data_IF_152214984119
#
_entry.id   IF_152214984119
#
_cell.length_a   1.000
_cell.length_b   1.000
_cell.length_c   1.000
_cell.angle_alpha   90.00
_cell.angle_beta   90.00
_cell.angle_gamma   90.00
#
_symmetry.space_group_name_H-M   'P 1'
#
loop_
_entity.id
_entity.type
_entity.pdbx_description
1 polymer ?
#
# COMPACT_ATOMS: atom_id res chain seq x y z
N UNK A 1 13.15 -13.17 0.83
CA UNK A 1 12.17 -13.36 -0.30
C UNK A 1 10.80 -12.79 -0.30
N UNK A 2 9.94 -12.42 -0.70
CA UNK A 2 8.68 -12.24 -0.51
C UNK A 2 7.56 -12.42 -1.74
N UNK A 3 6.42 -12.82 -1.62
CA UNK A 3 5.36 -13.00 -2.89
C UNK A 3 4.41 -11.98 -2.92
N UNK A 4 5.15 -10.78 -3.08
CA UNK A 4 4.12 -9.41 -3.13
C UNK A 4 4.24 -9.71 -5.04
N UNK A 5 3.62 -9.08 -5.47
CA UNK A 5 3.67 -8.63 -7.25
C UNK A 5 4.94 -7.69 -7.50
N UNK A 6 5.09 -6.71 -6.59
CA UNK A 6 5.83 -5.34 -7.00
C UNK A 6 7.02 -5.32 -6.29
N UNK A 7 7.32 -6.73 -5.41
CA UNK A 7 8.67 -6.80 -4.88
C UNK A 7 9.24 -7.67 -4.75
N UNK A 8 10.49 -7.93 -4.42
CA UNK A 8 11.49 -9.33 -4.17
C UNK A 8 11.82 -9.63 -3.05
N UNK A 9 11.66 -8.52 -2.05
CA UNK A 9 11.99 -8.56 -0.69
C UNK A 9 11.11 -7.77 0.33
N UNK A 10 11.33 -8.12 1.33
CA UNK A 10 10.40 -7.68 2.18
C UNK A 10 10.77 -7.47 3.62
N UNK A 11 11.24 -6.13 4.36
CA UNK A 11 11.12 -6.11 6.01
C UNK A 11 9.75 -5.62 6.60
N UNK A 12 9.70 -6.22 7.82
CA UNK A 12 8.42 -6.28 8.40
C UNK A 12 8.90 -5.62 9.60
N UNK A 13 9.01 -4.25 9.74
CA UNK A 13 9.28 -3.97 11.45
C UNK A 13 8.20 -3.40 12.09
N UNK A 14 7.01 -3.82 11.62
CA UNK A 14 5.92 -3.63 12.65
C UNK A 14 4.86 -4.77 12.61
N UNK A 15 4.51 -5.39 13.41
CA UNK A 15 3.47 -6.39 13.96
C UNK A 15 2.38 -5.69 14.45
N UNK A 16 0.98 -5.57 13.55
CA UNK A 16 -0.51 -5.44 13.73
C UNK A 16 -0.54 -3.96 12.97
N UNK A 17 -1.82 -3.29 13.32
CA UNK A 17 -2.48 -2.18 12.38
C UNK A 17 -3.24 -1.51 13.04
N UNK A 18 -3.22 0.00 13.28
CA UNK A 18 -4.26 0.88 13.75
C UNK A 18 -5.15 1.07 12.91
N UNK A 19 -5.07 1.15 11.51
CA UNK A 19 -5.90 1.52 10.64
C UNK A 19 -7.52 1.62 10.55
N UNK A 20 -7.59 -0.26 11.01
CA UNK A 20 -8.89 -0.76 11.44
C UNK A 20 -9.89 -0.85 10.26
N UNK A 21 -9.21 -1.58 9.17
CA UNK A 21 -10.14 -1.46 7.69
C UNK A 21 -10.58 -2.15 7.99
N UNK A 22 -12.10 -2.58 7.88
CA UNK A 22 -13.42 -3.28 8.27
C UNK A 22 -13.82 -4.10 7.11
N UNK A 23 -13.00 -3.99 5.70
CA UNK A 23 -12.75 -4.98 4.52
C UNK A 23 -12.11 -5.85 5.19
N UNK A 24 -12.58 -7.76 4.82
CA UNK A 24 -11.18 -8.25 4.99
C UNK A 24 -9.92 -7.97 4.77
N UNK A 25 -8.86 -7.67 6.12
CA UNK A 25 -8.09 -7.26 6.01
C UNK A 25 -7.04 -8.34 5.64
N UNK A 26 -6.73 -8.85 4.79
CA UNK A 26 -6.01 -10.44 4.32
C UNK A 26 -4.71 -10.47 5.30
N UNK A 27 -4.09 -9.50 5.72
CA UNK A 27 -2.81 -9.25 6.65
C UNK A 27 -3.16 -9.99 8.12
N UNK A 28 -4.39 -9.61 8.73
CA UNK A 28 -5.16 -9.62 10.09
C UNK A 28 -5.63 -11.33 9.56
N UNK A 29 -6.37 -11.84 8.43
CA UNK A 29 -6.55 -12.86 8.25
C UNK A 29 -5.48 -14.15 8.44
N UNK A 30 -4.19 -14.05 7.01
CA UNK A 30 -2.78 -14.54 7.42
C UNK A 30 -2.50 -14.70 8.69
N UNK A 31 -2.15 -13.64 9.56
CA UNK A 31 -1.46 -13.45 11.10
C UNK A 31 -2.32 -14.48 12.23
N UNK A 32 -4.06 -13.92 12.04
CA UNK A 32 -5.21 -15.28 13.27
C UNK A 32 -4.65 -16.50 12.41
N UNK A 33 -4.64 -17.26 11.11
CA UNK A 33 -4.84 -18.26 10.67
C UNK A 33 -3.27 -18.88 10.95
N UNK A 34 -1.94 -18.17 11.04
CA UNK A 34 -1.14 -18.90 11.53
C UNK A 34 -0.83 -18.34 13.18
N UNK A 35 -1.73 -18.42 14.07
CA UNK A 35 -1.66 -18.60 15.52
C UNK A 35 -0.56 -16.89 15.97
N UNK A 36 -0.32 -16.25 15.27
CA UNK A 36 0.49 -14.80 15.35
C UNK A 36 -0.29 -13.82 16.28
N UNK A 37 -1.90 -13.86 16.30
CA UNK A 37 -2.56 -12.81 16.84
C UNK A 37 -4.20 -13.49 16.98
N UNK A 38 -4.65 -13.27 17.89
CA UNK A 38 -5.93 -13.83 18.90
C UNK A 38 -7.08 -13.37 18.10
N UNK A 39 -7.17 -12.27 18.02
CA UNK A 39 -8.58 -11.72 17.86
C UNK A 39 -8.16 -10.00 16.84
N UNK A 40 -8.84 -9.51 16.65
CA UNK A 40 -8.98 -7.99 15.46
C UNK A 40 -8.43 -7.19 16.43
N UNK A 41 -9.01 -7.17 17.76
CA UNK A 41 -8.51 -6.15 18.77
C UNK A 41 -7.16 -6.09 19.15
N UNK A 42 -6.78 -7.36 19.43
CA UNK A 42 -4.82 -7.39 19.40
C UNK A 42 -4.56 -7.48 18.37
N UNK A 43 -4.98 -7.15 16.61
CA UNK A 43 -4.21 -6.76 15.59
C UNK A 43 -4.20 -4.88 15.61
N UNK A 44 -5.24 -4.46 16.34
CA UNK A 44 -5.35 -3.22 16.69
C UNK A 44 -4.43 -2.42 17.30
N UNK A 45 -3.58 -3.23 18.04
CA UNK A 45 -2.70 -2.72 18.56
C UNK A 45 -1.28 -2.81 18.39
N UNK A 46 -0.85 -2.28 17.57
CA UNK A 46 0.56 -1.94 17.01
C UNK A 46 1.93 -1.86 17.50
N UNK A 47 2.68 -2.79 17.33
CA UNK A 47 4.26 -2.71 17.40
C UNK A 47 5.17 -2.73 16.94
N UNK A 48 6.47 -1.74 17.38
CA UNK A 48 7.71 -2.01 16.44
C UNK A 48 8.39 -3.12 17.12
N UNK A 49 9.38 -3.98 15.74
CA UNK A 49 10.04 -5.15 16.22
C UNK A 49 12.02 -4.45 17.15
N UNK A 50 11.39 -4.80 18.24
CA UNK A 50 12.84 -3.73 19.14
C UNK A 50 14.45 -3.72 18.13
N UNK A 51 14.45 -5.02 17.61
CA UNK A 51 15.52 -5.77 17.15
C UNK A 51 15.92 -5.63 15.58
N UNK A 52 14.86 -4.73 14.97
CA UNK A 52 15.11 -4.02 13.92
C UNK A 52 16.24 -3.92 13.20
N UNK A 53 16.77 -2.64 13.69
CA UNK A 53 17.68 -2.16 13.56
C UNK A 53 19.10 -2.67 13.39
N UNK A 54 19.15 -4.32 14.21
CA UNK A 54 20.32 -4.97 14.54
C UNK A 54 20.29 -5.79 13.50
N UNK A 55 19.06 -6.49 13.15
CA UNK A 55 18.79 -7.49 12.26
C UNK A 55 19.08 -6.72 11.24
N UNK A 56 18.64 -5.49 10.64
CA UNK A 56 19.20 -5.35 9.30
C UNK A 56 20.19 -5.26 9.14
N UNK A 57 21.02 -4.49 9.67
CA UNK A 57 22.89 -4.42 10.01
C UNK A 57 23.47 -5.84 9.72
N UNK A 58 22.63 -6.61 10.61
CA UNK A 58 23.63 -8.18 10.25
C UNK A 58 23.14 -8.93 8.68
N UNK A 59 22.24 -8.65 8.04
CA UNK A 59 21.38 -8.84 7.01
C UNK A 59 22.01 -8.26 6.05
N UNK A 60 21.88 -6.88 5.66
CA UNK A 60 22.08 -5.86 4.60
C UNK A 60 23.39 -6.49 3.80
N UNK A 61 24.88 -6.60 4.44
CA UNK A 61 25.39 -7.18 3.99
C UNK A 61 25.63 -8.19 3.33
N UNK A 62 24.88 -9.38 3.72
CA UNK A 62 24.73 -10.85 2.81
C UNK A 62 23.73 -10.88 1.91
N UNK A 63 22.63 -9.94 1.83
CA UNK A 63 21.38 -10.02 0.71
C UNK A 63 21.76 -8.39 -0.07
N UNK A 64 22.02 -7.79 0.34
CA UNK A 64 22.16 -6.33 -0.49
C UNK A 64 21.96 -6.89 -2.43
N UNK A 65 23.49 -7.46 -2.75
CA UNK A 65 23.42 -7.80 -4.05
C UNK A 65 22.42 -8.57 -4.83
N UNK A 66 21.32 -8.73 -4.09
CA UNK A 66 20.34 -9.97 -4.29
C UNK A 66 18.77 -9.20 -4.03
N UNK A 67 19.15 -7.82 -3.39
CA UNK A 67 17.84 -7.58 -3.45
C UNK A 67 17.78 -5.85 -4.45
N UNK A 68 16.87 -6.47 -5.16
CA UNK A 68 16.54 -5.61 -6.32
C UNK A 68 15.54 -4.14 -5.97
N UNK A 69 14.90 -4.77 -5.13
CA UNK A 69 13.54 -3.25 -4.12
C UNK A 69 13.40 -4.18 -2.83
N UNK A 70 13.93 -3.30 -1.59
CA UNK A 70 12.77 -3.58 -0.03
C UNK A 70 11.83 -3.21 -0.09
N UNK A 71 10.70 -3.99 -0.23
CA UNK A 71 9.51 -3.63 0.51
C UNK A 71 9.04 -3.35 1.53
N UNK A 72 8.72 -2.03 2.28
CA UNK A 72 8.95 -1.77 4.03
C UNK A 72 7.36 -2.61 4.45
N UNK A 73 7.01 -3.14 5.83
CA UNK A 73 5.65 -3.68 5.80
C UNK A 73 4.57 -4.06 4.79
N UNK A 74 5.09 -5.33 4.29
CA UNK A 74 4.46 -6.04 3.75
C UNK A 74 2.84 -6.26 4.01
N UNK A 75 2.84 -6.44 5.29
CA UNK A 75 1.79 -7.04 6.21
C UNK A 75 1.26 -6.06 7.05
N UNK A 76 2.01 -5.21 7.52
CA UNK A 76 1.21 -3.79 8.13
C UNK A 76 2.05 -2.07 7.29
N UNK A 77 1.98 -1.29 8.09
CA UNK A 77 1.89 -0.01 7.43
C UNK A 77 2.78 0.56 7.94
N UNK A 78 4.43 1.20 7.31
CA UNK A 78 5.72 1.98 7.30
C UNK A 78 5.19 3.10 7.94
N UNK A 79 4.85 4.06 7.51
CA UNK A 79 4.29 5.39 7.96
C UNK A 79 2.32 5.38 8.34
N UNK A 80 2.27 4.70 9.44
CA UNK A 80 0.88 4.51 10.32
C UNK A 80 0.52 5.33 10.46
N UNK A 81 -0.59 5.85 10.27
CA UNK A 81 -1.39 7.77 11.00
C UNK A 81 -1.34 7.61 12.32
N UNK A 82 -0.76 8.65 12.81
CA UNK A 82 -0.68 9.35 13.98
C UNK A 82 0.25 7.90 15.18
N UNK A 83 0.93 7.52 14.60
CA UNK A 83 2.03 6.50 14.80
C UNK A 83 3.51 7.24 14.57
N UNK A 84 3.97 7.86 15.22
CA UNK A 84 5.43 8.17 15.15
C UNK A 84 6.55 7.91 15.67
N UNK A 85 6.51 7.26 16.62
CA UNK A 85 7.45 5.70 16.89
C UNK A 85 7.53 4.66 15.52
N UNK A 86 6.57 4.56 15.25
CA UNK A 86 6.57 3.71 13.68
C UNK A 86 6.96 4.45 12.27
N UNK A 87 6.89 5.84 12.16
CA UNK A 87 7.48 6.42 11.15
C UNK A 87 8.76 6.87 11.39
N UNK A 88 9.61 7.25 12.67
CA UNK A 88 10.75 7.06 12.65
C UNK A 88 11.62 5.76 12.92
N UNK A 89 10.93 4.73 12.63
CA UNK A 89 11.83 3.87 13.02
C UNK A 89 12.07 3.01 11.24
N UNK A 90 10.41 3.73 10.84
CA UNK A 90 11.22 3.24 9.24
C UNK A 90 11.67 4.45 7.96
N UNK A 91 12.02 5.51 8.74
CA UNK A 91 12.45 6.48 7.81
C UNK A 91 14.45 5.67 8.37
N UNK A 92 14.79 5.48 9.41
CA UNK A 92 15.98 4.91 9.98
C UNK A 92 16.74 3.86 9.47
N UNK A 93 15.20 2.81 8.96
CA UNK A 93 15.15 1.70 8.64
C UNK A 93 15.70 2.31 6.62
N UNK A 94 15.07 2.73 6.08
CA UNK A 94 15.13 3.28 4.66
C UNK A 94 16.56 4.24 4.83
N UNK A 95 17.12 4.88 5.80
CA UNK A 95 18.41 5.49 5.50
C UNK A 95 19.76 4.42 5.79
N UNK A 96 19.42 3.42 6.34
CA UNK A 96 20.47 2.40 6.36
C UNK A 96 20.40 1.49 5.09
N UNK A 97 18.99 1.21 5.16
CA UNK A 97 19.31 0.47 3.34
C UNK A 97 19.60 1.17 2.15
N UNK A 98 19.31 2.18 2.11
CA UNK A 98 20.02 3.39 1.41
C UNK A 98 21.84 3.44 0.90
N UNK A 99 21.95 3.81 2.72
CA UNK A 99 23.45 3.35 2.61
C UNK A 99 24.42 2.50 2.28
N UNK A 100 23.15 1.05 2.14
CA UNK A 100 24.08 0.29 2.02
C UNK A 100 23.74 -0.22 0.19
N UNK A 101 23.38 0.83 -0.40
CA UNK A 101 22.87 0.97 -2.00
C UNK A 101 21.55 0.27 -2.60
N UNK A 102 20.94 -0.30 -1.67
CA UNK A 102 19.34 -0.78 -1.42
C UNK A 102 18.29 -0.21 -1.85
N UNK A 103 17.49 -0.27 -2.54
CA UNK A 103 16.61 0.65 -3.08
C UNK A 103 15.26 0.63 -2.39
N UNK A 104 14.48 1.29 -2.18
CA UNK A 104 13.39 0.95 -1.45
C UNK A 104 12.08 1.50 -1.64
N UNK A 105 11.07 0.40 -1.46
CA UNK A 105 9.06 0.97 -1.93
C UNK A 105 8.85 1.13 -0.25
N UNK A 106 7.72 1.21 -0.55
CA UNK A 106 6.59 1.68 1.19
C UNK A 106 5.53 1.93 0.19
N UNK A 107 4.43 1.63 1.43
CA UNK A 107 3.14 1.78 0.82
C UNK A 107 2.46 2.00 2.10
N UNK A 108 1.39 3.00 2.42
CA UNK A 108 0.97 3.34 3.34
C UNK A 108 -0.31 4.15 3.35
N UNK A 109 -1.76 3.84 4.07
CA UNK A 109 -2.77 4.66 4.57
C UNK A 109 -2.65 5.88 5.23
N UNK A 110 -1.34 5.83 5.72
CA UNK A 110 -0.76 7.11 6.70
C UNK A 110 -0.87 8.30 5.74
N UNK A 111 -0.07 9.03 6.49
CA UNK A 111 0.54 10.21 5.39
C UNK A 111 2.32 10.10 5.48
N UNK A 112 2.76 10.66 4.02
CA UNK A 112 4.16 10.61 3.69
C UNK A 112 5.01 11.74 4.36
N UNK A 113 5.80 11.42 5.08
CA UNK A 113 6.40 12.37 5.71
C UNK A 113 7.55 13.22 4.66
N UNK A 114 7.88 14.54 4.60
CA UNK A 114 8.37 15.51 3.71
C UNK A 114 10.23 15.19 3.64
N UNK A 115 10.49 14.23 4.92
CA UNK A 115 11.93 14.03 5.23
C UNK A 115 12.05 13.06 3.65
N UNK A 116 10.64 11.99 3.62
CA UNK A 116 11.37 11.17 2.16
C UNK A 116 12.29 11.81 0.66
N UNK A 117 11.86 12.88 0.57
CA UNK A 117 12.45 13.63 -0.68
C UNK A 117 13.81 13.69 -0.41
N UNK A 118 14.17 13.88 0.63
CA UNK A 118 15.72 13.54 1.14
C UNK A 118 16.19 12.83 1.04
N UNK A 119 15.88 11.45 0.75
CA UNK A 119 16.44 10.13 0.13
C UNK A 119 16.55 9.77 -1.11
N UNK A 120 17.67 9.19 -1.54
CA UNK A 120 17.80 8.67 -3.13
C UNK A 120 16.75 8.66 -3.96
N UNK A 121 16.56 9.28 -5.01
CA UNK A 121 15.13 9.29 -5.63
C UNK A 121 14.68 7.96 -6.22
N UNK A 122 15.74 7.13 -6.35
CA UNK A 122 15.80 5.76 -6.80
C UNK A 122 14.33 4.86 -6.10
N UNK A 123 13.79 5.55 -4.61
CA UNK A 123 13.29 4.57 -3.96
C UNK A 123 11.51 4.44 -4.54
N UNK A 124 10.61 4.18 -3.93
CA UNK A 124 9.07 4.29 -4.43
C UNK A 124 8.30 4.76 -3.58
N UNK A 125 7.71 5.62 -3.28
CA UNK A 125 6.24 5.34 -2.67
C UNK A 125 5.41 5.88 -2.70
N UNK A 126 4.38 5.32 -2.13
CA UNK A 126 2.94 4.94 -2.57
C UNK A 126 2.23 5.07 -1.50
N UNK A 127 0.74 5.22 -1.47
CA UNK A 127 -0.29 5.63 -1.05
C UNK A 127 -1.52 4.39 -1.35
N UNK A 128 -2.78 3.92 -0.53
CA UNK A 128 -3.34 3.47 -1.20
C UNK A 128 -4.59 4.48 -0.88
N UNK A 129 -5.20 4.49 -2.08
CA UNK A 129 -6.62 5.25 -2.15
C UNK A 129 -7.80 4.25 -3.20
N UNK A 130 -8.55 4.32 -2.24
CA UNK A 130 -9.80 3.33 -2.94
C UNK A 130 -10.90 3.59 -3.08
N UNK A 131 -11.04 4.63 -2.48
CA UNK A 131 -12.49 5.81 -2.64
C UNK A 131 -11.67 7.16 -2.41
N UNK A 132 -12.34 8.44 -3.21
CA UNK A 132 -12.57 9.76 -3.08
C UNK A 132 -13.04 9.86 -1.75
N UNK A 133 -14.33 9.01 -0.85
CA UNK A 133 -14.98 9.56 -0.11
C UNK A 133 -14.76 9.17 0.91
N UNK A 134 -14.41 10.42 2.18
CA UNK A 134 -14.40 10.42 3.46
C UNK A 134 -16.03 9.67 4.54
N UNK A 135 -16.55 9.91 4.05
CA UNK A 135 -17.42 8.81 4.45
C UNK A 135 -17.51 7.24 4.32
N UNK A 136 -17.02 6.78 2.63
CA UNK A 136 -16.39 5.25 2.96
C UNK A 136 -15.22 5.27 3.87
N UNK A 137 -14.03 6.01 4.03
CA UNK A 137 -13.32 5.80 4.82
C UNK A 137 -13.25 5.71 5.85
N UNK A 138 -14.18 7.02 6.75
CA UNK A 138 -15.07 7.14 8.23
C UNK A 138 -14.99 5.66 8.62
N UNK A 139 -16.28 4.79 7.39
CA UNK A 139 -16.62 3.43 7.79
C UNK A 139 -16.00 2.11 7.71
N UNK A 140 -14.48 2.49 6.78
CA UNK A 140 -14.10 1.49 6.17
C UNK A 140 -12.14 1.51 6.07
N UNK A 141 -11.73 2.17 6.73
CA UNK A 141 -10.84 2.77 7.25
C UNK A 141 -10.52 3.72 8.36
N UNK A 142 -11.39 3.23 9.37
CA UNK A 142 -11.42 4.80 10.46
C UNK A 142 -10.15 5.08 11.44
N UNK A 143 -9.14 3.79 11.27
CA UNK A 143 -7.43 4.17 12.06
C UNK A 143 -7.10 4.97 10.80
N UNK A 144 -6.96 5.15 9.80
CA UNK A 144 -6.33 6.32 8.37
C UNK A 144 -6.21 7.15 8.37
N UNK A 145 -5.18 7.93 7.47
CA UNK A 145 -4.96 9.43 7.46
C UNK A 145 -6.40 9.66 6.52
N UNK A 146 -6.80 10.99 6.60
CA UNK A 146 -7.90 11.76 5.57
C UNK A 146 -7.38 11.27 3.94
N UNK A 147 -8.38 11.06 3.32
CA UNK A 147 -7.88 10.66 1.64
C UNK A 147 -7.15 12.04 1.32
N UNK A 148 -7.95 13.36 1.63
CA UNK A 148 -7.10 14.40 0.79
C UNK A 148 -5.46 14.70 1.17
N UNK A 149 -5.67 14.27 2.63
CA UNK A 149 -3.80 14.28 3.15
C UNK A 149 -2.84 13.51 2.54
N UNK A 150 -3.43 11.96 2.48
CA UNK A 150 -2.40 11.11 1.69
C UNK A 150 -2.43 11.54 0.63
N UNK A 151 -3.36 11.86 -0.13
CA UNK A 151 -2.50 12.46 -2.04
C UNK A 151 -1.83 13.79 -1.50
N UNK A 152 -2.02 14.31 -0.88
CA UNK A 152 -1.17 15.51 -0.77
C UNK A 152 -0.27 15.18 -0.52
N UNK A 153 0.26 14.21 0.45
CA UNK A 153 1.83 14.14 0.79
C UNK A 153 2.31 13.51 -0.16
N UNK A 154 1.23 12.71 -0.82
CA UNK A 154 2.09 11.78 -1.87
C UNK A 154 2.67 13.22 -3.52
N UNK A 155 1.59 14.02 -3.63
CA UNK A 155 2.00 15.21 -4.32
C UNK A 155 2.90 16.45 -4.13
N UNK A 156 3.34 15.93 -3.03
CA UNK A 156 4.54 16.69 -3.02
C UNK A 156 5.86 16.27 -3.04
N UNK A 157 5.86 14.96 -2.68
CA UNK A 157 6.82 13.97 -2.71
C UNK A 157 7.46 14.05 -4.58
N UNK A 158 5.85 13.82 -5.25
CA UNK A 158 6.15 13.81 -6.91
C UNK A 158 6.65 15.37 -7.02
N UNK A 159 6.21 16.18 -6.90
CA UNK A 159 6.67 17.70 -6.88
C UNK A 159 8.25 17.76 -6.79
N UNK A 160 8.91 17.24 -6.13
CA UNK A 160 10.18 16.85 -5.39
C UNK A 160 10.60 15.64 -6.33
N UNK A 161 10.18 15.18 -7.49
CA UNK A 161 10.83 14.10 -8.21
C UNK A 161 11.07 12.51 -7.92
N UNK A 162 10.11 12.37 -6.48
CA UNK A 162 10.53 11.49 -6.25
C UNK A 162 9.69 10.65 -7.05
N UNK A 163 9.93 9.17 -7.08
CA UNK A 163 8.74 8.12 -7.71
C UNK A 163 7.73 7.57 -6.88
N UNK A 164 6.53 7.66 -7.83
CA UNK A 164 5.44 7.72 -6.62
C UNK A 164 4.45 6.82 -7.15
N UNK A 165 3.66 6.35 -6.53
CA UNK A 165 2.85 5.54 -6.75
C UNK A 165 1.30 5.31 -5.82
N UNK A 166 0.40 4.88 -6.65
CA UNK A 166 -0.97 4.53 -5.83
C UNK A 166 -1.40 3.14 -6.15
N UNK A 167 -1.86 2.49 -4.62
CA UNK A 167 -2.42 1.15 -4.46
C UNK A 167 -3.89 1.51 -4.87
N UNK A 168 -4.68 1.17 -5.70
CA UNK A 168 -5.81 1.36 -5.65
C UNK A 168 -6.57 -0.31 -5.64
N UNK A 169 -5.94 -0.86 -4.26
CA UNK A 169 -6.50 -1.85 -3.90
C UNK A 169 -6.60 -1.91 -2.36
N UNK A 170 -8.10 -2.67 -1.57
CA UNK A 170 -8.92 -3.44 -2.37
C UNK A 170 -10.28 -2.39 -2.97
N UNK A 171 -10.45 -2.02 -4.68
CA UNK A 171 -11.54 -1.88 -5.11
C UNK A 171 -12.72 -2.38 -4.47
N UNK A 172 -13.95 -1.57 -3.81
CA UNK A 172 -14.83 -1.94 -3.79
C UNK A 172 -16.09 -2.01 -5.05
N UNK A 173 -16.68 -2.98 -5.31
CA UNK A 173 -18.07 -3.60 -5.93
C UNK A 173 -19.15 -1.88 -5.45
N UNK A 174 -19.95 -1.85 -6.63
CA UNK A 174 -20.81 -0.70 -6.48
C UNK A 174 -22.19 -1.24 -5.61
N UNK A 175 -22.53 -2.34 -4.82
CA UNK A 175 -23.26 -2.72 -4.17
C UNK A 175 -22.12 -2.39 -2.56
N UNK A 176 -21.07 -2.07 -2.50
CA UNK A 176 -20.56 -2.17 -1.63
C UNK A 176 -20.02 -0.74 -1.34
N UNK A 177 -19.71 -0.41 -2.83
CA UNK A 177 -19.61 1.38 -2.88
C UNK A 177 -19.65 1.66 -3.94
N UNK A 178 -20.76 2.91 -4.79
CA UNK A 178 -21.06 3.49 -5.29
C UNK A 178 -19.96 4.39 -5.73
N UNK A 179 -19.19 4.60 -7.05
CA UNK A 179 -18.14 5.67 -6.79
C UNK A 179 -17.51 5.93 -8.41
N UNK A 180 -17.00 6.31 -8.87
CA UNK A 180 -16.76 6.95 -10.24
C UNK A 180 -15.46 6.65 -9.97
N UNK A 181 -14.61 5.80 -10.67
CA UNK A 181 -13.55 4.99 -11.10
C UNK A 181 -12.85 6.28 -11.97
N UNK A 182 -13.07 7.24 -12.45
CA UNK A 182 -12.58 8.10 -13.90
C UNK A 182 -12.08 9.34 -13.12
N UNK A 183 -12.82 9.85 -12.01
CA UNK A 183 -12.44 10.60 -11.38
C UNK A 183 -11.24 10.65 -9.79
N UNK A 184 -11.70 9.08 -9.67
CA UNK A 184 -10.57 8.28 -8.75
C UNK A 184 -9.21 8.62 -9.58
N UNK A 185 -8.97 8.21 -10.91
CA UNK A 185 -7.50 8.14 -12.07
C UNK A 185 -7.36 9.57 -11.75
N UNK A 186 -8.05 10.71 -12.27
CA UNK A 186 -7.77 11.86 -12.59
C UNK A 186 -7.39 13.06 -11.68
N UNK A 187 -8.19 12.44 -10.38
CA UNK A 187 -7.16 12.65 -8.98
C UNK A 187 -5.57 12.38 -8.72
N UNK A 188 -5.26 11.31 -9.11
CA UNK A 188 -4.09 10.79 -8.75
C UNK A 188 -3.09 10.94 -9.99
N UNK A 189 -3.70 11.84 -11.34
CA UNK A 189 -2.63 11.30 -12.52
C UNK A 189 -1.09 11.53 -12.40
N UNK A 190 -0.53 12.55 -11.51
CA UNK A 190 0.48 12.75 -11.34
C UNK A 190 1.50 12.23 -10.72
N UNK A 191 1.35 10.46 -10.89
CA UNK A 191 1.96 9.34 -10.69
C UNK A 191 2.77 8.69 -11.35
N UNK A 192 3.59 8.19 -11.11
CA UNK A 192 4.49 6.95 -12.17
C UNK A 192 3.72 5.69 -11.95
N UNK A 193 2.85 5.80 -11.08
CA UNK A 193 2.20 4.37 -11.31
C UNK A 193 1.21 3.76 -10.69
N UNK A 194 0.25 3.31 -10.97
CA UNK A 194 -1.18 2.62 -10.60
C UNK A 194 -0.63 1.78 -10.26
N UNK A 195 -1.58 0.69 -9.54
CA UNK A 195 -1.68 -0.81 -8.93
C UNK A 195 -3.21 -0.89 -8.80
N UNK A 196 -3.46 -1.54 -9.32
CA UNK A 196 -5.49 -1.96 -9.59
C UNK A 196 -5.76 -3.47 -8.90
N UNK A 197 -6.41 -3.38 -8.12
CA UNK A 197 -6.68 -4.72 -8.06
C UNK A 197 -8.22 -4.75 -7.25
N UNK A 198 -9.14 -6.39 -7.46
CA UNK A 198 -10.31 -6.64 -6.52
C UNK A 198 -10.24 -6.45 -5.43
N UNK A 199 -11.50 -6.48 -4.72
CA UNK A 199 -12.00 -6.76 -3.36
C UNK A 199 -11.70 -8.04 -2.92
N UNK A 200 -10.92 -9.01 -2.21
CA UNK A 200 -10.70 -10.07 -2.31
C UNK A 200 -11.78 -10.59 -1.22
N UNK A 201 -11.85 -11.82 -0.41
CA UNK A 201 -12.69 -11.88 0.95
C UNK A 201 -13.68 -11.54 1.37
N UNK A 202 -14.44 -10.87 0.56
CA UNK A 202 -16.10 -10.08 1.15
C UNK A 202 -16.58 -10.98 0.38
N UNK A 203 -17.85 -11.41 0.83
CA UNK A 203 -18.95 -12.24 0.27
C UNK A 203 -19.82 -11.04 -0.05
N UNK A 204 -20.03 -9.91 0.27
CA UNK A 204 -20.92 -8.81 -0.81
C UNK A 204 -20.28 -8.79 -2.41
N UNK A 205 -18.84 -8.82 -2.52
CA UNK A 205 -18.75 -8.77 -3.68
C UNK A 205 -19.22 -9.88 -4.58
N UNK A 206 -18.94 -11.35 -4.44
CA UNK A 206 -19.41 -11.96 -4.64
C UNK A 206 -20.98 -12.64 -5.06
N UNK A 207 -21.86 -11.34 -4.34
CA UNK A 207 -23.15 -11.40 -4.55
C UNK A 207 -23.81 -10.19 -5.47
N UNK A 208 -22.51 -9.41 -5.99
CA UNK A 208 -22.81 -8.66 -7.07
C UNK A 208 -22.91 -9.19 -8.45
N UNK A 209 -24.19 -9.04 -9.15
CA UNK A 209 -24.24 -9.70 -10.30
C UNK A 209 -23.23 -9.27 -11.19
N UNK A 210 -22.37 -10.19 -11.90
CA UNK A 210 -21.24 -9.60 -12.62
C UNK A 210 -20.68 -9.37 -12.54
N UNK A 211 -20.15 -9.16 -10.93
CA UNK A 211 -18.81 -8.66 -10.59
C UNK A 211 -17.51 -8.76 -11.27
N UNK A 212 -17.38 -10.11 -11.69
CA UNK A 212 -16.33 -10.15 -12.56
C UNK A 212 -16.18 -9.22 -13.89
N UNK A 213 -16.76 -9.26 -14.50
CA UNK A 213 -16.84 -7.95 -15.99
C UNK A 213 -16.78 -6.88 -15.54
N UNK A 214 -17.37 -6.54 -14.07
CA UNK A 214 -17.38 -5.13 -13.74
C UNK A 214 -16.09 -4.95 -13.02
N UNK A 215 -15.14 -5.90 -12.51
CA UNK A 215 -13.78 -5.48 -12.57
C UNK A 215 -12.88 -5.69 -13.71
N UNK A 216 -13.32 -6.93 -14.72
CA UNK A 216 -12.44 -6.43 -16.27
C UNK A 216 -12.92 -5.02 -17.39
N UNK A 217 -14.04 -4.46 -16.84
CA UNK A 217 -14.16 -3.29 -17.41
C UNK A 217 -13.45 -1.81 -16.94
N UNK A 218 -12.96 -2.22 -15.64
CA UNK A 218 -12.69 -1.00 -14.35
C UNK A 218 -11.24 -1.13 -14.60
N UNK A 219 -10.49 -2.76 -14.69
CA UNK A 219 -9.20 -2.68 -15.33
C UNK A 219 -8.77 -2.38 -17.10
N UNK A 220 -9.72 -2.27 -17.42
CA UNK A 220 -9.72 -1.76 -18.82
C UNK A 220 -9.58 -0.35 -19.23
N UNK A 221 -10.39 0.75 -17.94
CA UNK A 221 -10.33 1.39 -18.43
C UNK A 221 -9.22 2.28 -16.96
N UNK A 222 -8.46 1.48 -16.52
CA UNK A 222 -7.65 2.22 -15.76
C UNK A 222 -5.77 1.87 -16.70
N UNK A 223 -6.21 0.32 -17.51
CA UNK A 223 -4.65 0.37 -18.52
C UNK A 223 -4.94 1.35 -19.44
N UNK A 224 -6.18 1.66 -20.09
CA UNK A 224 -6.39 3.03 -21.15
C UNK A 224 -5.97 4.44 -20.68
N UNK A 225 -6.33 4.68 -19.04
CA UNK A 225 -6.28 5.91 -18.26
C UNK A 225 -4.47 5.98 -18.52
N UNK A 226 -4.40 4.55 -17.83
CA UNK A 226 -2.51 4.93 -17.70
C UNK A 226 -1.85 5.48 -18.75
N UNK A 227 -2.14 4.54 -20.28
CA UNK A 227 -1.23 4.43 -21.31
C UNK A 227 -1.91 5.70 -22.00
N UNK A 228 -2.68 6.15 -22.15
CA UNK A 228 -3.31 7.62 -22.48
C UNK A 228 -1.91 8.68 -21.44
N UNK A 229 -1.45 8.56 -20.26
CA UNK A 229 -1.02 9.46 -19.49
C UNK A 229 0.44 9.70 -19.32
N UNK A 230 0.70 8.32 -19.62
CA UNK A 230 2.14 7.78 -19.76
C UNK A 230 2.45 7.40 -18.45
N UNK A 231 1.59 6.40 -17.60
CA UNK A 231 1.65 6.59 -16.23
C UNK A 231 1.80 4.45 -16.02
N UNK A 232 3.29 4.08 -15.33
CA UNK A 232 3.44 3.09 -15.50
C UNK A 232 1.78 2.51 -14.84
N UNK A 233 1.48 0.60 -15.29
CA UNK A 233 0.38 0.42 -14.47
C UNK A 233 0.91 -1.22 -13.99
N UNK A 234 0.41 -1.85 -12.74
CA UNK A 234 0.27 -3.24 -12.88
C UNK A 234 -1.37 -3.57 -12.45
N UNK A 235 -2.19 -4.66 -13.16
CA UNK A 235 -3.14 -5.22 -12.86
C UNK A 235 -2.57 -6.39 -11.41
N UNK A 236 -3.78 -6.10 -10.61
CA UNK A 236 -3.10 -7.49 -9.94
C UNK A 236 -3.94 -8.92 -10.17
N UNK A 237 -3.22 -9.70 -9.90
CA UNK A 237 -3.72 -11.65 -10.35
C UNK A 237 -5.29 -11.54 -9.96
N UNK A 238 -5.60 -12.03 -10.76
CA UNK A 238 -7.15 -12.28 -10.83
C UNK A 238 -8.58 -10.86 -10.50
N UNK A 239 -7.83 -9.81 -10.97
CA UNK A 239 -8.47 -8.88 -11.36
C UNK A 239 -9.34 -8.62 -12.54
N UNK A 240 -8.03 -9.06 -13.40
CA UNK A 240 -8.55 -8.86 -15.19
C UNK A 240 -8.73 -10.22 -15.40
N UNK A 241 -9.84 -11.06 -15.89
CA UNK A 241 -9.80 -12.42 -16.81
C UNK A 241 -10.04 -12.73 -17.87
N UNK A 242 -9.18 -12.35 -18.94
CA UNK A 242 -9.88 -12.57 -20.36
C UNK A 242 -10.08 -14.19 -19.92
N UNK A 243 -11.29 -13.88 -21.04
CA UNK A 243 -11.77 -15.49 -21.93
C UNK A 243 -10.96 -15.98 -22.94
#
# INVERSE_FOLDING_TARGET
>A
KTGVEYGDYTLNHVEGCSHGCKYPCYAFLMKKRFGKVKDYSEWLEPCIVENTLDLLGKELPKYRNKINILHLCFTTDPFMYKRPDIQTLSLEVLRRANAANVRCSVLTKGILPTELAELPLRNEYGITVVSLSEAFREEYEPGAAPIQDRINSLQELSNQGCYTWVSIEPFPTPNIHEQNLLELLQRIHFVDKIIFGRLHYNKAVSQFNGYQEFYNECARKVIHFCEQNNISYHIKEKTLIEK
#
